data_IF_123254844769
#
_entry.id   IF_123254844769
#
_cell.length_a   1.000
_cell.length_b   1.000
_cell.length_c   1.000
_cell.angle_alpha   90.00
_cell.angle_beta   90.00
_cell.angle_gamma   90.00
#
_symmetry.space_group_name_H-M   'P 1'
#
loop_
_entity.id
_entity.type
_entity.pdbx_description
1 polymer ?
#
# COMPACT_ATOMS: atom_id res chain seq x y z
N UNK A 1 -4.23 10.28 -12.33
CA UNK A 1 -2.85 9.77 -12.55
C UNK A 1 -3.25 8.65 -13.52
N UNK A 2 -2.65 8.84 -15.10
CA UNK A 2 -3.21 8.01 -15.97
C UNK A 2 -2.08 6.82 -16.10
N UNK A 3 -2.36 5.75 -15.87
CA UNK A 3 -1.50 4.62 -15.76
C UNK A 3 -1.32 3.74 -17.32
N UNK A 4 -0.60 3.41 -17.40
CA UNK A 4 0.20 2.45 -18.96
C UNK A 4 0.12 1.26 -18.84
N UNK A 5 -0.83 0.82 -19.70
CA UNK A 5 -1.21 -0.78 -19.57
C UNK A 5 -1.85 -1.40 -18.94
N UNK A 6 -2.17 -1.28 -17.42
CA UNK A 6 -2.42 -2.02 -16.04
C UNK A 6 -4.24 -1.61 -16.43
N UNK A 7 -5.01 -2.34 -15.80
CA UNK A 7 -6.65 -2.23 -15.96
C UNK A 7 -7.06 -1.63 -14.47
N UNK A 8 -7.82 -0.30 -14.86
CA UNK A 8 -7.69 0.99 -14.12
C UNK A 8 -8.73 0.02 -12.77
N UNK A 9 -9.46 -0.66 -12.68
CA UNK A 9 -10.05 -1.44 -11.47
C UNK A 9 -8.94 -1.84 -10.79
N UNK A 10 -8.16 -2.61 -11.19
CA UNK A 10 -6.58 -3.17 -10.49
C UNK A 10 -5.84 -1.91 -9.45
N UNK A 11 -5.46 -0.68 -10.54
CA UNK A 11 -5.10 0.67 -9.46
C UNK A 11 -5.82 0.81 -8.82
N UNK A 12 -7.44 0.93 -9.19
CA UNK A 12 -8.50 1.17 -7.83
C UNK A 12 -8.27 0.53 -6.89
N UNK A 13 -8.40 -0.38 -6.61
CA UNK A 13 -8.05 -1.96 -5.76
C UNK A 13 -6.60 -1.43 -4.92
N UNK A 14 -5.74 -1.43 -5.82
CA UNK A 14 -4.75 -1.34 -5.15
C UNK A 14 -4.45 0.52 -4.11
N UNK A 15 -5.27 1.58 -4.69
CA UNK A 15 -5.44 2.89 -4.56
C UNK A 15 -6.32 3.13 -2.97
N UNK A 16 -7.04 2.09 -2.87
CA UNK A 16 -8.23 1.65 -1.39
C UNK A 16 -7.11 0.75 -0.76
N UNK A 17 -6.29 -0.02 -1.24
CA UNK A 17 -5.44 -0.34 -0.22
C UNK A 17 -4.32 0.67 0.83
N UNK A 18 -3.46 1.44 -0.31
CA UNK A 18 -2.37 2.44 0.01
C UNK A 18 -3.29 3.18 1.03
N UNK A 19 -4.64 4.31 0.44
CA UNK A 19 -5.44 5.25 1.06
C UNK A 19 -5.47 4.76 3.00
N UNK A 20 -5.96 3.14 2.61
CA UNK A 20 -6.44 2.93 4.16
C UNK A 20 -5.00 2.59 5.06
N UNK A 21 -3.87 2.22 4.51
CA UNK A 21 -2.64 2.06 5.21
C UNK A 21 -2.20 3.82 5.49
N UNK A 22 -2.59 4.89 4.85
CA UNK A 22 -1.91 6.11 5.20
C UNK A 22 -3.49 6.67 5.93
N UNK A 23 -4.64 6.62 5.99
CA UNK A 23 -5.29 6.87 7.17
C UNK A 23 -4.97 5.95 8.74
N UNK A 24 -4.25 4.83 8.48
CA UNK A 24 -3.64 4.09 9.30
C UNK A 24 -2.48 4.94 10.32
N UNK A 25 -2.39 5.34 9.20
CA UNK A 25 -0.72 5.79 9.96
C UNK A 25 -0.83 7.98 10.13
N UNK A 26 -1.83 7.88 9.49
CA UNK A 26 -2.60 9.42 9.12
C UNK A 26 -0.97 10.35 9.19
N UNK A 27 0.14 9.75 8.53
CA UNK A 27 0.91 10.63 8.15
C UNK A 27 1.62 10.67 6.59
N UNK A 28 2.01 11.27 6.10
CA UNK A 28 2.68 11.13 5.03
C UNK A 28 3.66 9.67 5.11
N UNK A 29 3.20 9.32 3.67
CA UNK A 29 4.17 7.76 3.45
C UNK A 29 5.31 7.82 3.04
N UNK A 30 5.90 9.37 2.81
CA UNK A 30 6.84 9.48 2.71
C UNK A 30 8.32 9.63 3.55
N UNK A 31 7.52 9.46 4.69
CA UNK A 31 8.55 9.18 6.13
C UNK A 31 8.37 8.45 6.67
N UNK A 32 7.82 7.07 6.24
CA UNK A 32 7.64 5.35 6.27
C UNK A 32 8.30 4.77 6.48
N UNK A 33 8.89 4.80 7.62
CA UNK A 33 10.35 3.79 7.63
C UNK A 33 9.78 2.20 7.02
N UNK A 34 10.53 1.41 6.84
CA UNK A 34 10.23 -0.16 6.73
C UNK A 34 9.40 -0.67 8.06
N UNK A 35 10.30 0.02 9.03
CA UNK A 35 9.83 -0.50 10.61
C UNK A 35 8.51 -0.58 10.90
N UNK A 36 7.97 0.72 10.36
CA UNK A 36 6.39 0.97 10.62
C UNK A 36 5.91 -0.07 9.69
N UNK A 37 5.96 -0.33 8.54
CA UNK A 37 5.51 -0.87 7.91
C UNK A 37 5.27 -2.24 8.26
N UNK A 38 6.55 -3.22 8.74
CA UNK A 38 6.18 -4.30 8.82
C UNK A 38 5.62 -4.36 10.88
N UNK A 39 5.35 -3.33 11.89
CA UNK A 39 4.26 -3.12 12.66
C UNK A 39 3.02 -2.88 11.88
N UNK A 40 2.51 -2.53 11.14
CA UNK A 40 1.31 -2.16 10.51
C UNK A 40 1.41 -3.64 9.99
N UNK A 41 1.65 -4.55 9.25
CA UNK A 41 1.21 -5.57 8.83
C UNK A 41 0.99 -6.72 9.93
N UNK A 42 1.90 -6.87 10.80
CA UNK A 42 1.86 -7.38 12.08
C UNK A 42 0.77 -7.12 13.07
N UNK A 43 0.12 -5.88 12.99
CA UNK A 43 -1.17 -5.90 13.71
C UNK A 43 -2.68 -6.37 12.89
N UNK A 44 -1.93 -6.07 11.17
CA UNK A 44 -2.90 -6.33 10.22
C UNK A 44 -3.20 -7.74 9.82
N UNK A 45 -2.55 -8.64 10.15
CA UNK A 45 -2.30 -10.63 9.68
C UNK A 45 -3.43 -10.88 10.95
N UNK A 46 -3.07 -9.99 12.01
CA UNK A 46 -4.49 -10.82 13.44
C UNK A 46 -6.01 -10.38 13.04
N UNK A 47 -6.36 -9.37 12.38
CA UNK A 47 -7.42 -8.10 12.22
C UNK A 47 -7.44 -9.00 10.64
N UNK A 48 -7.55 -9.38 9.97
CA UNK A 48 -7.55 -9.35 8.33
C UNK A 48 -7.69 -10.63 7.76
N UNK A 49 -8.07 -11.09 6.90
CA UNK A 49 -7.72 -11.69 6.03
C UNK A 49 -6.07 -11.61 5.50
N UNK A 50 -5.26 -12.64 4.94
CA UNK A 50 -4.03 -12.73 4.17
C UNK A 50 -4.02 -12.23 2.37
N UNK A 51 -5.60 -12.08 2.28
CA UNK A 51 -5.63 -11.74 0.73
C UNK A 51 -5.92 -10.02 0.70
N UNK A 52 -6.64 -9.49 1.74
CA UNK A 52 -6.45 -9.04 2.15
C UNK A 52 -4.95 -7.28 1.97
N UNK A 53 -4.10 -8.41 3.11
CA UNK A 53 -2.60 -8.01 3.28
C UNK A 53 -1.24 -8.51 1.87
N UNK A 54 -2.11 -8.87 0.60
CA UNK A 54 -1.55 -9.06 0.22
C UNK A 54 -1.43 -7.99 -1.31
N UNK A 55 -2.99 -7.36 -1.15
CA UNK A 55 -3.53 -6.45 -1.78
C UNK A 55 -2.91 -5.07 -1.17
N UNK A 56 -2.79 -5.04 -0.09
CA UNK A 56 -1.90 -3.79 0.66
C UNK A 56 -0.50 -3.78 0.30
N UNK A 57 -0.06 -4.95 0.67
CA UNK A 57 1.40 -5.10 0.14
C UNK A 57 1.81 -4.83 -1.26
N UNK A 58 0.85 -5.46 -2.34
CA UNK A 58 0.88 -4.95 -3.90
C UNK A 58 1.31 -3.56 -4.22
N UNK A 59 0.15 -3.00 -3.18
CA UNK A 59 -0.35 -1.36 -3.44
C UNK A 59 0.67 -0.90 -2.89
N UNK A 60 1.33 -1.01 -1.55
CA UNK A 60 2.82 -0.54 -1.27
C UNK A 60 4.01 -0.13 -1.85
N UNK A 61 4.25 -1.82 -2.69
CA UNK A 61 4.94 -2.06 -3.60
C UNK A 61 4.86 -0.79 -5.09
N UNK A 62 3.87 -0.78 -5.24
CA UNK A 62 3.71 -0.08 -6.45
C UNK A 62 3.50 1.40 -6.17
N UNK A 63 2.97 1.81 -5.00
CA UNK A 63 3.50 3.06 -4.92
C UNK A 63 5.20 3.38 -4.81
N UNK A 64 5.68 2.88 -3.88
CA UNK A 64 7.26 2.97 -4.39
C UNK A 64 7.75 3.21 -5.50
N UNK A 65 7.16 2.34 -6.14
CA UNK A 65 7.66 2.15 -7.58
C UNK A 65 7.33 2.96 -8.30
N UNK A 66 6.38 3.18 -8.45
CA UNK A 66 5.62 4.27 -9.26
C UNK A 66 5.48 6.50 -8.89
N UNK A 67 5.56 6.06 -7.57
CA UNK A 67 5.58 7.31 -6.84
C UNK A 67 6.48 7.75 -6.51
N UNK A 68 6.96 7.11 -5.61
CA UNK A 68 8.71 7.82 -4.76
C UNK A 68 9.75 7.35 -5.87
N UNK A 69 9.56 6.78 -7.21
CA UNK A 69 10.47 6.13 -8.30
C UNK A 69 11.93 5.70 -7.76
N UNK A 70 12.20 4.77 -6.92
CA UNK A 70 13.10 4.63 -6.01
C UNK A 70 12.83 2.37 -6.44
N UNK A 71 13.63 2.27 -6.99
CA UNK A 71 14.26 0.89 -7.90
C UNK A 71 14.28 -0.01 -6.64
#
# INVERSE_FOLDING_TARGET
MVCQGLRPETISAYSRGVRRVAGYFKRCLDNLTVDGLKGYFAALVESHPWSTLKLDRNGIQFYYRHVLQRP
#
